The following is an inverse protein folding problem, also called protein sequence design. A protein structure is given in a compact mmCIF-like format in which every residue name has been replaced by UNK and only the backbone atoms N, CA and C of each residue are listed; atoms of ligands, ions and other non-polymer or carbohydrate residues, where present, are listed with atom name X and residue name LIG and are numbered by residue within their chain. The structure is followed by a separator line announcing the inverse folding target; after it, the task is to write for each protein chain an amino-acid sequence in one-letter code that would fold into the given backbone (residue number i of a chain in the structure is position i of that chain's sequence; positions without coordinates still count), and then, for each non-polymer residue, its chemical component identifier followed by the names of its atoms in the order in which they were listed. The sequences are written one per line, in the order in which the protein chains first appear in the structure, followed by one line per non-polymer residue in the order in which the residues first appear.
data_IF_741318453959
#
_entry.id   IF_741318453959
#
_cell.length_a   1.000
_cell.length_b   1.000
_cell.length_c   1.000
_cell.angle_alpha   90.00
_cell.angle_beta   90.00
_cell.angle_gamma   90.00
#
_symmetry.space_group_name_H-M   'P 1'
#
loop_
_entity.id
_entity.type
_entity.pdbx_description
1 polymer ?
#
# COMPACT_ATOMS: atom_id res chain seq x y z
N UNK A 1 8.55 6.14 1.11
CA UNK A 1 7.89 5.09 2.04
C UNK A 1 7.33 5.30 3.22
N UNK A 2 7.48 5.82 4.05
CA UNK A 2 7.10 6.30 5.45
C UNK A 2 5.44 6.56 5.45
N UNK A 3 5.64 8.01 4.55
CA UNK A 3 4.73 8.83 4.67
C UNK A 3 3.23 8.19 4.03
N UNK A 4 3.36 6.72 3.10
CA UNK A 4 2.32 5.58 2.86
C UNK A 4 1.70 5.34 3.89
N UNK A 5 2.33 5.21 4.83
CA UNK A 5 1.71 4.36 6.27
C UNK A 5 1.24 5.26 6.98
N UNK A 6 0.94 6.40 6.59
CA UNK A 6 -0.26 7.20 7.22
C UNK A 6 -1.93 6.89 6.61
N UNK A 7 -1.77 6.03 5.88
CA UNK A 7 -2.87 5.09 5.82
C UNK A 7 -3.94 5.21 6.58
N UNK A 8 -3.57 4.06 7.29
CA UNK A 8 -4.64 3.90 8.26
C UNK A 8 -5.43 4.89 9.36
N UNK A 9 -4.23 6.45 9.22
CA UNK A 9 -4.65 7.68 9.74
C UNK A 9 -6.07 7.83 9.20
N UNK A 10 -5.98 8.16 7.82
CA UNK A 10 -6.52 8.52 6.41
C UNK A 10 -7.77 7.92 6.47
N UNK A 11 -8.12 6.20 6.38
CA UNK A 11 -9.18 5.18 6.66
C UNK A 11 -9.80 5.69 8.05
N UNK A 12 -8.94 5.60 9.46
CA UNK A 12 -9.92 6.01 10.36
C UNK A 12 -10.90 7.14 10.05
N UNK A 13 -10.00 8.47 9.80
CA UNK A 13 -10.88 9.62 9.56
C UNK A 13 -11.67 9.49 8.49
N UNK A 14 -11.75 8.61 7.55
CA UNK A 14 -12.62 8.51 6.59
C UNK A 14 -14.07 7.70 6.98
N UNK A 15 -13.43 6.09 7.54
CA UNK A 15 -14.42 5.61 8.75
C UNK A 15 -15.52 6.69 9.64
N UNK A 16 -14.70 7.91 10.47
CA UNK A 16 -15.06 8.75 11.34
C UNK A 16 -16.39 9.49 10.43
N UNK A 17 -15.81 9.77 9.43
CA UNK A 17 -16.76 11.42 9.07
C UNK A 17 -17.78 10.67 7.91
N UNK A 18 -17.59 9.44 7.42
CA UNK A 18 -18.46 9.25 6.40
C UNK A 18 -19.02 7.79 6.94
N UNK A 19 -18.77 7.11 7.79
CA UNK A 19 -19.81 5.97 8.45
C UNK A 19 -19.94 6.37 9.91
N UNK A 20 -19.94 7.35 10.79
CA UNK A 20 -20.51 8.55 11.99
C UNK A 20 -19.63 6.77 12.97
N UNK A 21 -18.77 6.33 12.29
CA UNK A 21 -17.86 5.18 13.53
C UNK A 21 -17.33 6.16 14.78
N UNK A 22 -17.75 5.52 15.85
CA UNK A 22 -16.93 6.16 16.83
C UNK A 22 -15.40 5.69 16.55
N UNK A 23 -14.04 6.87 17.17
CA UNK A 23 -12.88 5.98 17.27
C UNK A 23 -12.41 5.89 18.24
N UNK A 24 -12.34 4.36 18.42
CA UNK A 24 -12.30 3.98 20.04
C UNK A 24 -10.77 4.08 20.95
N UNK A 25 -10.65 4.25 21.87
CA UNK A 25 -9.40 4.13 22.32
C UNK A 25 -8.42 3.00 22.06
N UNK A 26 -8.99 1.81 21.57
CA UNK A 26 -8.18 1.00 21.44
C UNK A 26 -7.94 1.02 19.71
N UNK A 27 -8.22 1.62 19.21
CA UNK A 27 -8.10 2.09 17.79
C UNK A 27 -6.69 3.19 17.81
N UNK A 28 -6.65 4.19 18.76
CA UNK A 28 -5.91 4.79 18.64
C UNK A 28 -4.58 4.79 19.73
N UNK A 29 -4.74 3.78 20.07
CA UNK A 29 -3.64 2.81 20.70
C UNK A 29 -3.19 1.88 19.92
N UNK A 30 -3.65 1.18 19.16
CA UNK A 30 -2.83 0.44 18.09
C UNK A 30 -2.34 1.43 16.80
N UNK A 31 -2.68 2.60 16.27
CA UNK A 31 -2.10 3.32 15.73
C UNK A 31 -1.08 4.02 16.20
N UNK A 32 -1.26 4.38 17.50
CA UNK A 32 0.24 5.07 18.19
C UNK A 32 1.18 3.91 18.29
N UNK A 33 1.20 2.93 18.64
CA UNK A 33 2.05 1.55 18.76
C UNK A 33 2.43 1.38 17.51
N UNK A 34 1.92 1.51 16.04
CA UNK A 34 1.92 1.27 14.84
C UNK A 34 3.34 2.46 14.62
N UNK A 35 2.66 3.57 14.88
CA UNK A 35 3.75 4.65 14.01
C UNK A 35 4.66 4.43 14.91
N UNK A 36 4.69 4.67 16.28
CA UNK A 36 6.19 4.38 17.07
C UNK A 36 7.04 3.10 16.66
N UNK A 37 6.37 1.89 16.54
CA UNK A 37 7.16 0.87 16.20
C UNK A 37 8.06 1.39 14.64
N UNK A 38 6.92 2.21 13.92
CA UNK A 38 7.76 2.33 12.24
C UNK A 38 8.49 3.09 12.45
N UNK A 39 8.72 4.37 13.49
CA UNK A 39 9.69 5.59 13.64
C UNK A 39 10.70 4.55 14.28
N UNK A 40 10.97 3.88 14.99
CA UNK A 40 11.77 3.02 15.63
C UNK A 40 12.81 2.06 14.91
N UNK A 41 12.06 1.78 13.76
CA UNK A 41 12.78 0.62 12.25
C UNK A 41 13.12 1.71 11.28
N UNK A 42 12.86 2.66 11.25
CA UNK A 42 13.05 3.29 9.88
C UNK A 42 13.95 4.97 10.50
N UNK A 43 14.56 4.53 11.77
CA UNK A 43 15.26 5.09 12.23
C UNK A 43 14.90 6.97 12.33
N UNK A 44 14.71 7.35 14.00
CA UNK A 44 14.35 8.75 14.60
C UNK A 44 15.55 9.40 14.28
N UNK A 45 16.55 9.31 12.95
CA UNK A 45 17.58 10.30 12.92
C UNK A 45 17.81 11.21 12.01
N UNK A 46 16.52 10.83 10.77
CA UNK A 46 16.18 11.58 9.55
C UNK A 46 15.35 12.51 10.03
N UNK A 47 14.71 12.38 11.34
CA UNK A 47 13.94 14.41 11.79
C UNK A 47 12.30 13.80 11.38
N UNK A 48 11.81 14.98 11.97
CA UNK A 48 10.50 15.23 11.49
C UNK A 48 9.58 14.45 10.20
N UNK A 49 9.19 13.49 9.49
CA UNK A 49 9.14 13.66 8.16
C UNK A 49 8.03 14.18 7.55
N UNK A 50 8.35 15.46 7.47
CA UNK A 50 7.99 16.63 7.03
C UNK A 50 7.87 16.12 4.96
N UNK A 51 7.04 16.48 4.27
CA UNK A 51 7.05 16.49 2.60
C UNK A 51 8.39 17.14 2.11
N UNK A 52 9.13 16.63 1.58
CA UNK A 52 10.27 17.54 1.04
C UNK A 52 10.59 17.97 -0.43
N UNK A 53 10.06 16.80 -1.12
CA UNK A 53 10.46 16.61 -2.53
C UNK A 53 9.14 16.11 -2.85
N UNK A 54 8.67 15.70 -4.40
CA UNK A 54 7.50 15.15 -5.33
C UNK A 54 7.50 13.92 -4.35
N UNK A 55 8.29 13.37 -4.40
CA UNK A 55 7.67 11.87 -4.07
C UNK A 55 7.57 11.52 -2.44
N UNK A 56 7.72 12.43 -2.13
CA UNK A 56 6.95 12.64 -0.62
C UNK A 56 5.49 13.51 -0.86
N UNK A 57 5.27 13.64 -1.35
CA UNK A 57 3.91 14.22 -1.81
C UNK A 57 2.99 13.11 -2.39
N UNK A 58 3.58 12.45 -3.23
CA UNK A 58 2.69 11.52 -4.53
C UNK A 58 2.55 10.34 -2.84
N UNK A 59 3.79 9.92 -2.02
CA UNK A 59 3.33 8.57 -1.34
C UNK A 59 2.20 9.33 -0.65
N UNK A 60 1.96 10.56 0.44
CA UNK A 60 0.90 11.00 0.78
C UNK A 60 0.09 10.53 0.28
N UNK A 61 -0.07 11.38 -1.60
CA UNK A 61 -1.62 11.06 -2.02
C UNK A 61 -1.98 9.65 -2.42
N UNK A 62 -0.59 8.77 -2.26
CA UNK A 62 -1.47 7.39 -2.55
C UNK A 62 -1.67 6.63 -1.34
N UNK A 63 -1.38 7.29 -0.33
CA UNK A 63 -1.70 6.48 0.85
C UNK A 63 -3.42 6.90 0.82
N UNK A 64 -3.86 8.31 0.82
CA UNK A 64 -5.14 8.48 0.66
C UNK A 64 -5.96 7.99 -0.05
N UNK A 65 -5.96 7.57 -1.55
CA UNK A 65 -6.14 7.14 -2.69
C UNK A 65 -6.16 5.67 -2.29
N UNK A 66 -5.51 4.66 -1.30
CA UNK A 66 -5.80 3.70 -0.99
C UNK A 66 -6.94 3.63 -0.16
N UNK A 67 -6.69 4.59 0.75
CA UNK A 67 -7.34 4.48 2.37
C UNK A 67 -9.04 5.10 1.39
N UNK A 68 -9.40 5.87 0.53
CA UNK A 68 -10.36 5.67 0.01
C UNK A 68 -10.97 4.65 -0.79
N UNK A 69 -10.19 3.97 -1.78
CA UNK A 69 -10.02 2.63 -2.71
C UNK A 69 -10.93 1.48 -1.56
N UNK A 70 -10.31 1.13 -0.85
CA UNK A 70 -10.65 0.50 0.52
C UNK A 70 -12.10 1.02 1.10
N UNK A 71 -11.83 1.87 0.91
CA UNK A 71 -13.40 2.53 1.56
C UNK A 71 -14.56 2.41 1.13
N UNK A 72 -14.03 2.59 -0.43
CA UNK A 72 -15.14 2.27 -1.77
C UNK A 72 -15.76 1.06 -2.02
N UNK A 73 -14.67 0.60 -1.76
CA UNK A 73 -15.16 -1.24 -1.65
C UNK A 73 -15.86 -1.47 -0.16
N UNK A 74 -15.57 -1.55 0.80
CA UNK A 74 -16.24 -1.66 1.91
C UNK A 74 -17.64 -1.39 1.67
N UNK A 75 -18.18 -0.16 0.89
CA UNK A 75 -18.94 0.38 0.89
C UNK A 75 -20.22 -0.49 0.11
N UNK A 76 -19.61 -1.31 -0.84
CA UNK A 76 -20.39 -2.26 -1.27
C UNK A 76 -20.40 -1.54 -2.79
N UNK A 77 -19.52 -2.18 -3.63
CA UNK A 77 -19.69 -1.91 -5.16
C UNK A 77 -20.13 -2.47 -6.09
N UNK A 78 -21.26 -2.69 -6.51
CA UNK A 78 -22.24 -3.71 -7.29
C UNK A 78 -21.17 -4.37 -8.65
N UNK A 79 -19.78 -4.68 -8.46
CA UNK A 79 -19.30 -5.59 -8.93
C UNK A 79 -18.48 -6.70 -8.11
N UNK A 80 -18.30 -7.39 -9.04
CA UNK A 80 -17.91 -8.94 -8.59
C UNK A 80 -16.61 -8.68 -8.12
N UNK A 81 -15.84 -9.42 -7.25
CA UNK A 81 -14.48 -9.50 -7.33
C UNK A 81 -13.50 -9.80 -8.26
N UNK A 82 -13.98 -10.08 -8.82
CA UNK A 82 -12.98 -10.49 -10.28
C UNK A 82 -12.67 -9.31 -10.73
N UNK A 83 -14.43 -8.29 -11.32
CA UNK A 83 -14.21 -7.24 -11.58
C UNK A 83 -13.89 -6.00 -11.10
N UNK A 84 -13.55 -6.17 -9.63
CA UNK A 84 -12.75 -5.40 -8.47
C UNK A 84 -11.29 -5.79 -8.70
N UNK A 85 -10.84 -6.67 -8.84
CA UNK A 85 -9.38 -6.89 -9.13
C UNK A 85 -8.78 -6.56 -10.33
N UNK A 86 -9.82 -6.65 -11.84
CA UNK A 86 -9.63 -6.36 -12.69
C UNK A 86 -8.96 -5.10 -13.05
N UNK A 87 -9.87 -4.21 -12.16
CA UNK A 87 -10.30 -2.72 -12.59
C UNK A 87 -8.77 -2.05 -11.60
N UNK A 88 -8.66 -2.46 -10.60
CA UNK A 88 -7.12 -2.19 -9.67
C UNK A 88 -5.77 -2.76 -10.99
N UNK A 89 -6.01 -3.79 -11.21
CA UNK A 89 -4.42 -4.57 -11.98
C UNK A 89 -4.48 -3.06 -13.10
N UNK A 90 -5.62 -2.91 -14.06
CA UNK A 90 -5.62 -1.83 -15.34
C UNK A 90 -5.82 -0.77 -15.03
N UNK A 91 -6.26 -0.05 -14.10
CA UNK A 91 -6.27 1.06 -13.37
C UNK A 91 -4.63 1.34 -13.19
N UNK A 92 -3.79 0.78 -12.11
CA UNK A 92 -2.15 0.21 -11.97
C UNK A 92 -1.42 0.64 -13.34
N UNK A 93 -1.99 -0.60 -14.06
CA UNK A 93 -1.27 -0.31 -15.10
C UNK A 93 -0.91 0.45 -15.72
N UNK A 94 -2.26 1.39 -16.08
CA UNK A 94 -2.45 2.49 -17.12
C UNK A 94 -1.72 4.14 -16.58
N UNK A 95 -1.39 3.86 -15.08
CA UNK A 95 -0.83 5.28 -14.13
C UNK A 95 0.17 4.26 -14.14
N UNK A 96 1.27 3.11 -14.16
CA UNK A 96 2.17 3.22 -14.28
C UNK A 96 2.82 3.24 -15.46
N UNK A 97 2.28 3.33 -17.00
CA UNK A 97 2.35 3.56 -18.46
C UNK A 97 2.32 5.34 -18.57
N UNK A 98 1.64 5.19 -18.17
CA UNK A 98 1.73 7.65 -17.75
C UNK A 98 2.79 7.82 -17.47
N UNK A 99 3.25 7.40 -16.27
CA UNK A 99 4.13 8.16 -14.86
C UNK A 99 5.74 7.23 -16.37
N UNK A 100 5.86 6.44 -16.87
CA UNK A 100 6.66 5.85 -17.49
C UNK A 100 6.96 6.86 -18.70
N UNK A 101 5.83 7.51 -19.11
CA UNK A 101 6.06 8.06 -20.29
C UNK A 101 6.45 9.89 -20.12
N UNK A 102 5.56 10.02 -18.87
CA UNK A 102 6.11 11.78 -18.09
C UNK A 102 7.44 11.46 -17.57
N UNK A 103 8.39 10.41 -17.59
CA UNK A 103 9.66 10.36 -16.89
C UNK A 103 10.56 9.85 -18.00
N UNK A 104 10.04 9.91 -19.13
CA UNK A 104 11.35 10.01 -20.55
C UNK A 104 11.93 8.22 -20.20
N UNK A 105 11.13 7.57 -19.60
CA UNK A 105 11.68 5.97 -19.17
C UNK A 105 12.50 5.77 -20.34
N UNK A 106 13.74 5.39 -20.17
CA UNK A 106 15.21 4.82 -20.82
C UNK A 106 13.99 3.42 -21.79
N UNK A 107 14.11 3.61 -23.26
CA UNK A 107 13.47 2.41 -23.76
C UNK A 107 15.15 1.01 -23.36
N UNK A 108 15.92 1.39 -23.26
CA UNK A 108 17.24 0.53 -23.05
C UNK A 108 17.16 -0.29 -21.96
N UNK A 109 16.27 -0.04 -20.78
CA UNK A 109 16.05 -0.62 -19.53
C UNK A 109 15.14 -2.37 -20.37
N UNK A 110 14.39 -1.94 -21.58
CA UNK A 110 13.64 -3.36 -22.13
C UNK A 110 14.75 -4.41 -22.66
N UNK A 111 15.99 -3.66 -23.03
CA UNK A 111 16.57 -4.48 -23.84
C UNK A 111 17.58 -4.73 -22.55
N UNK A 112 17.12 -5.40 -21.34
CA UNK A 112 17.62 -5.93 -20.32
C UNK A 112 17.06 -7.11 -19.95
N UNK A 113 15.72 -7.30 -20.03
CA UNK A 113 14.94 -8.19 -20.16
C UNK A 113 15.29 -9.97 -20.76
N UNK A 114 16.38 -10.48 -20.08
CA UNK A 114 16.63 -11.63 -20.62
C UNK A 114 15.63 -12.53 -20.47
N UNK A 115 15.33 -14.07 -20.48
CA UNK A 115 14.64 -15.33 -20.56
C UNK A 115 13.88 -15.10 -18.83
N UNK A 116 15.39 -14.93 -18.07
CA UNK A 116 15.15 -15.51 -16.76
C UNK A 116 14.56 -14.54 -16.00
N UNK A 117 14.77 -12.90 -16.07
CA UNK A 117 14.33 -11.96 -15.74
C UNK A 117 12.66 -11.79 -16.29
N UNK A 118 12.38 -12.44 -17.79
CA UNK A 118 10.85 -12.71 -17.42
C UNK A 118 9.99 -13.48 -16.92
N UNK A 119 10.85 -14.97 -16.33
CA UNK A 119 10.27 -15.60 -15.81
C UNK A 119 10.01 -15.36 -13.93
N UNK A 120 10.97 -14.71 -13.88
CA UNK A 120 10.98 -13.87 -12.25
C UNK A 120 9.75 -12.96 -12.25
N UNK A 121 9.45 -12.19 -13.20
CA UNK A 121 8.69 -11.07 -13.66
C UNK A 121 7.30 -11.66 -13.28
N UNK A 122 7.27 -12.67 -14.49
CA UNK A 122 5.76 -13.42 -14.49
C UNK A 122 5.36 -13.89 -13.46
N UNK A 123 6.73 -14.96 -12.32
CA UNK A 123 6.26 -15.52 -11.05
C UNK A 123 5.98 -14.47 -10.28
N UNK A 124 6.30 -13.13 -10.23
CA UNK A 124 5.75 -12.24 -8.88
C UNK A 124 4.69 -11.21 -9.55
N UNK A 125 4.17 -11.33 -10.89
CA UNK A 125 2.71 -10.99 -11.02
C UNK A 125 2.04 -11.77 -10.45
N UNK A 126 2.18 -13.20 -10.81
CA UNK A 126 1.03 -14.43 -10.11
C UNK A 126 0.75 -14.13 -8.80
N UNK A 127 1.88 -13.63 -7.74
CA UNK A 127 1.77 -13.69 -6.49
C UNK A 127 1.15 -12.61 -6.35
N UNK A 128 1.62 -11.52 -6.92
CA UNK A 128 0.80 -9.95 -6.83
C UNK A 128 -0.54 -9.92 -7.76
N UNK A 129 -1.39 -10.59 -8.03
CA UNK A 129 -2.44 -10.32 -8.41
C UNK A 129 -3.18 -11.43 -7.31
N UNK A 130 -2.68 -12.81 -6.96
CA UNK A 130 -3.23 -13.71 -5.82
C UNK A 130 -3.35 -12.50 -4.59
N UNK A 131 -2.46 -11.93 -4.15
CA UNK A 131 -2.31 -11.11 -2.68
C UNK A 131 -3.36 -10.03 -3.02
N UNK A 132 -3.74 -9.39 -4.26
CA UNK A 132 -4.71 -8.49 -4.87
C UNK A 132 -5.86 -8.99 -4.79
N UNK A 133 -6.36 -10.32 -4.70
CA UNK A 133 -7.46 -10.83 -4.85
C UNK A 133 -8.25 -11.09 -3.34
N UNK A 134 -6.92 -11.47 -2.81
CA UNK A 134 -7.09 -12.43 -1.29
C UNK A 134 -7.16 -10.64 -0.67
N UNK A 135 -6.32 -9.17 -0.98
CA UNK A 135 -6.68 -8.30 0.12
C UNK A 135 -8.20 -7.62 -0.51
N UNK A 136 -8.66 -7.68 -2.16
CA UNK A 136 -9.96 -7.10 -2.27
C UNK A 136 -10.91 -7.47 -1.84
N UNK A 137 -10.94 -9.31 -1.08
CA UNK A 137 -11.86 -10.50 -0.18
C UNK A 137 -11.88 -9.41 0.98
N UNK A 138 -10.64 -9.27 1.76
CA UNK A 138 -10.86 -8.77 2.65
C UNK A 138 -11.16 -7.31 3.04
N UNK A 139 -10.82 -6.78 1.80
CA UNK A 139 -11.41 -4.85 2.09
C UNK A 139 -12.92 -5.35 1.79
N UNK A 140 -13.71 -6.31 1.25
CA UNK A 140 -15.23 -6.07 1.14
C UNK A 140 -15.36 -6.64 2.22
N UNK A 141 -14.67 -7.22 3.37
CA UNK A 141 -15.41 -7.67 4.32
C UNK A 141 -15.26 -7.04 5.94
N UNK A 142 -13.85 -6.41 5.46
CA UNK A 142 -13.41 -5.57 7.11
C UNK A 142 -13.67 -3.97 6.91
N UNK A 143 -13.84 -3.52 7.96
CA UNK A 143 -14.08 -1.79 8.21
C UNK A 143 -12.20 -1.47 7.64
N UNK A 144 -12.29 -0.44 6.85
CA UNK A 144 -11.51 0.06 6.17
C UNK A 144 -10.28 0.51 7.36
N UNK A 145 -10.58 0.73 8.36
CA UNK A 145 -10.08 0.84 9.38
C UNK A 145 -8.92 0.07 9.88
N UNK A 146 -9.91 -1.65 9.99
CA UNK A 146 -9.34 -2.25 10.12
C UNK A 146 -8.37 -3.38 9.14
N UNK A 147 -8.52 -2.46 7.72
CA UNK A 147 -7.81 -3.38 7.03
C UNK A 147 -6.29 -2.36 6.97
N UNK A 148 -6.55 -0.99 7.46
CA UNK A 148 -5.39 -0.04 7.49
C UNK A 148 -4.31 -0.54 8.36
N UNK A 149 -5.17 -1.31 10.21
CA UNK A 149 -4.11 -1.73 10.89
C UNK A 149 -3.46 -2.74 10.66
N UNK A 150 -3.99 -3.67 9.92
CA UNK A 150 -3.42 -5.04 9.25
C UNK A 150 -2.50 -5.02 7.96
N UNK A 151 -2.31 -3.57 7.13
CA UNK A 151 -0.79 -2.66 6.68
C UNK A 151 0.04 -3.14 7.64
N UNK A 152 0.15 -2.55 8.83
CA UNK A 152 1.30 -2.03 9.37
C UNK A 152 1.64 -3.46 9.90
N UNK A 153 1.40 -4.44 9.68
CA UNK A 153 1.80 -5.88 9.99
C UNK A 153 2.80 -6.08 8.64
N UNK A 154 2.41 -5.76 7.71
CA UNK A 154 3.15 -5.78 6.39
C UNK A 154 4.68 -5.50 6.59
N UNK A 155 4.61 -4.25 7.15
CA UNK A 155 6.01 -3.49 7.32
C UNK A 155 7.11 -4.47 8.69
N UNK A 156 6.29 -4.80 9.90
CA UNK A 156 6.87 -5.66 10.32
C UNK A 156 7.43 -6.95 9.88
N UNK A 157 6.70 -7.92 9.17
CA UNK A 157 7.35 -8.69 8.56
C UNK A 157 7.95 -8.53 7.18
N UNK A 158 8.12 -7.58 6.52
CA UNK A 158 9.33 -7.03 5.07
C UNK A 158 10.16 -7.10 6.00
N UNK A 159 10.31 -5.91 7.12
CA UNK A 159 11.50 -5.81 7.93
C UNK A 159 12.36 -7.48 8.38
N UNK A 160 11.35 -7.89 8.90
CA UNK A 160 12.27 -8.98 9.69
C UNK A 160 12.72 -9.54 8.82
N UNK A 161 11.79 -10.18 7.22
CA UNK A 161 12.13 -10.66 6.40
C UNK A 161 13.65 -10.48 5.78
N UNK A 162 13.43 -8.65 5.29
CA UNK A 162 14.76 -8.72 4.98
C UNK A 162 15.84 -8.11 5.82
N UNK A 163 16.04 -8.13 7.28
CA UNK A 163 16.64 -8.78 7.64
C UNK A 163 17.46 -9.96 7.97
N UNK A 164 16.43 -10.59 7.80
CA UNK A 164 17.43 -12.75 7.37
C UNK A 164 17.44 -12.43 6.21
N UNK A 165 16.85 -11.96 5.51
CA UNK A 165 17.69 -12.43 3.95
C UNK A 165 18.70 -11.69 4.42
N UNK A 166 19.08 -10.10 4.39
CA UNK A 166 20.40 -9.43 4.64
C UNK A 166 21.31 -10.06 5.49
N UNK A 167 21.12 -10.73 6.64
CA UNK A 167 21.88 -11.55 7.99
C UNK A 167 22.59 -12.36 6.97
N UNK A 168 21.93 -13.36 6.03
CA UNK A 168 22.77 -14.45 5.54
C UNK A 168 23.61 -14.29 4.48
N UNK A 169 24.32 -13.07 4.26
CA UNK A 169 25.32 -12.64 3.51
C UNK A 169 26.49 -12.14 4.67
#
# INVERSE_FOLDING_TARGET
ILLFYLTPVWSTLLTRFYLGQRITVSRVVVLACGFAGMFTILGADTGWPWPRNLGDWLAIASGVMWAAGTFVLYRGVALETFEQVFSFAFGGTVCALLIAISLEADPSAARLMHAEAIGVIALVAVILLATNFLMIIGANLLDPGRVGVLLMLEVVVGVISASVLAGAR
#
